data_IF_123559527388
#
_entry.id   IF_123559527388
#
_cell.length_a   1.000
_cell.length_b   1.000
_cell.length_c   1.000
_cell.angle_alpha   90.00
_cell.angle_beta   90.00
_cell.angle_gamma   90.00
#
_symmetry.space_group_name_H-M   'P 1'
#
loop_
_entity.id
_entity.type
_entity.pdbx_description
1 polymer ?
#
# COMPACT_ATOMS: atom_id res chain seq x y z
N UNK A 1 5.68 -32.98 45.24
CA UNK A 1 4.21 -31.90 45.35
C UNK A 1 4.18 -30.69 46.16
N UNK A 2 3.80 -30.59 47.23
CA UNK A 2 3.79 -29.27 48.48
C UNK A 2 4.53 -28.28 47.82
N UNK A 3 5.90 -28.30 47.95
CA UNK A 3 7.11 -27.43 47.20
C UNK A 3 7.17 -26.74 45.98
N UNK A 4 6.59 -27.80 44.84
CA UNK A 4 5.98 -27.25 43.73
C UNK A 4 4.53 -26.67 43.51
N UNK A 5 3.76 -26.95 44.42
CA UNK A 5 2.16 -26.02 44.13
C UNK A 5 2.63 -24.34 44.85
N UNK A 6 3.46 -24.37 45.70
CA UNK A 6 4.14 -23.27 46.63
C UNK A 6 4.70 -22.46 45.60
N UNK A 7 5.70 -22.79 44.80
CA UNK A 7 6.33 -22.28 43.69
C UNK A 7 5.65 -21.37 42.89
N UNK A 8 4.33 -22.58 42.33
CA UNK A 8 3.33 -22.15 41.42
C UNK A 8 3.00 -20.89 41.80
N UNK A 9 2.12 -21.14 42.86
CA UNK A 9 1.07 -20.06 43.71
C UNK A 9 1.97 -18.44 43.71
N UNK A 10 3.49 -18.54 44.22
CA UNK A 10 4.37 -17.82 44.61
C UNK A 10 4.46 -17.02 43.00
N UNK A 11 4.66 -17.74 41.63
CA UNK A 11 4.94 -16.97 40.33
C UNK A 11 3.95 -16.64 39.88
N UNK A 12 2.50 -16.87 39.88
CA UNK A 12 1.17 -16.52 39.49
C UNK A 12 0.54 -15.73 40.28
N UNK A 13 1.30 -14.89 41.80
CA UNK A 13 0.82 -14.36 42.35
C UNK A 13 1.73 -13.14 41.83
N UNK A 14 2.45 -13.02 41.58
CA UNK A 14 3.93 -12.54 40.84
C UNK A 14 3.49 -11.41 39.97
N UNK A 15 2.54 -12.36 38.88
CA UNK A 15 2.34 -12.24 37.50
C UNK A 15 1.11 -11.31 37.51
N UNK A 16 0.05 -11.74 38.10
CA UNK A 16 -1.08 -10.52 38.74
C UNK A 16 -0.64 -9.79 39.66
N UNK A 17 0.23 -9.11 40.57
CA UNK A 17 0.38 -7.91 41.22
C UNK A 17 1.35 -7.19 39.74
N UNK A 18 2.06 -8.07 38.81
CA UNK A 18 2.45 -6.95 38.11
C UNK A 18 1.57 -6.27 36.88
N UNK A 19 0.95 -7.76 36.68
CA UNK A 19 -0.20 -7.25 35.62
C UNK A 19 -1.28 -5.82 35.87
N UNK A 20 -1.79 -6.05 37.52
CA UNK A 20 -2.52 -5.11 38.23
C UNK A 20 -1.64 -3.40 38.44
N UNK A 21 -0.66 -3.66 38.59
CA UNK A 21 0.02 -2.21 38.74
C UNK A 21 0.13 -1.85 37.79
N UNK A 22 0.78 -2.51 36.10
CA UNK A 22 0.55 -2.11 34.48
C UNK A 22 -0.36 -1.44 34.28
N UNK A 23 -2.15 -2.31 34.73
CA UNK A 23 -3.11 -1.72 34.32
C UNK A 23 -3.49 -0.22 35.18
N UNK A 24 -3.56 -0.37 36.20
CA UNK A 24 -3.70 0.95 37.08
C UNK A 24 -2.65 2.33 36.85
N UNK A 25 -1.72 1.80 36.65
CA UNK A 25 -0.41 3.29 36.16
C UNK A 25 -0.93 3.58 34.68
N UNK A 26 -1.31 2.69 33.86
CA UNK A 26 -1.25 2.93 32.53
C UNK A 26 0.04 2.72 31.91
N UNK A 27 0.95 1.97 32.57
CA UNK A 27 2.26 1.73 32.05
C UNK A 27 2.13 0.93 30.99
N UNK A 28 2.56 1.59 29.80
CA UNK A 28 2.81 0.96 28.36
C UNK A 28 4.32 -0.17 29.09
N UNK A 29 4.19 -1.77 29.23
CA UNK A 29 5.48 -2.38 29.24
C UNK A 29 6.30 -2.54 28.46
N UNK A 30 5.62 -2.02 27.30
CA UNK A 30 6.64 -2.09 25.85
C UNK A 30 7.85 -0.99 25.88
N UNK A 31 6.71 0.53 26.41
CA UNK A 31 7.73 1.42 26.37
C UNK A 31 9.19 1.42 27.38
N UNK A 32 8.78 0.62 28.54
CA UNK A 32 9.59 0.74 29.62
C UNK A 32 10.04 -1.03 29.27
N UNK A 33 10.22 -1.74 28.25
CA UNK A 33 11.20 -2.80 27.98
C UNK A 33 11.55 -2.27 26.79
N UNK A 34 12.21 -1.16 26.48
CA UNK A 34 13.31 -0.95 25.72
C UNK A 34 14.59 -1.61 25.94
N UNK A 35 14.66 -2.75 25.68
CA UNK A 35 15.96 -3.61 25.35
C UNK A 35 16.98 -1.85 24.38
N UNK A 36 18.04 -2.05 24.74
CA UNK A 36 18.85 -1.27 24.23
C UNK A 36 19.14 -2.23 23.03
N UNK A 37 18.72 -1.84 22.07
CA UNK A 37 19.43 -2.32 20.49
C UNK A 37 20.65 -1.77 20.65
N UNK A 38 21.98 -2.88 20.41
CA UNK A 38 23.41 -2.33 20.34
C UNK A 38 23.11 -1.43 19.40
N UNK A 39 24.25 -0.14 19.16
CA UNK A 39 24.68 0.64 18.14
C UNK A 39 25.28 -0.23 16.98
N UNK A 40 24.71 -0.85 16.15
CA UNK A 40 25.18 -1.82 15.11
C UNK A 40 24.96 -0.21 14.49
N UNK A 41 26.64 -0.24 13.59
CA UNK A 41 26.53 0.83 13.02
C UNK A 41 26.47 0.44 11.40
N UNK A 42 24.80 0.63 11.03
CA UNK A 42 24.94 0.61 9.91
C UNK A 42 25.76 1.42 9.14
N UNK A 43 26.64 0.37 8.25
CA UNK A 43 27.65 0.59 7.54
C UNK A 43 26.65 1.92 6.37
N UNK A 44 26.68 2.60 5.77
CA UNK A 44 25.67 3.74 5.10
C UNK A 44 25.54 3.02 3.84
N UNK A 45 24.58 3.03 2.98
CA UNK A 45 24.38 2.02 2.21
C UNK A 45 25.18 3.47 1.05
N UNK A 46 26.10 2.44 0.38
CA UNK A 46 27.18 2.92 -0.36
C UNK A 46 26.48 3.72 -1.88
N UNK A 47 25.59 4.19 -2.00
CA UNK A 47 24.84 5.12 -3.01
C UNK A 47 25.98 6.54 -2.70
N UNK A 48 26.96 6.45 -3.97
CA UNK A 48 27.86 7.64 -3.87
C UNK A 48 26.94 8.81 -4.38
N UNK A 49 25.64 9.66 -3.57
CA UNK A 49 25.22 10.64 -3.91
C UNK A 49 26.58 11.68 -4.09
N UNK A 50 27.27 12.25 -5.19
CA UNK A 50 28.13 13.27 -5.50
C UNK A 50 27.14 14.64 -4.69
N UNK A 51 27.43 14.30 -3.35
CA UNK A 51 26.98 15.72 -2.40
C UNK A 51 28.26 16.82 -2.94
N UNK A 52 28.86 17.29 -3.92
CA UNK A 52 29.31 18.60 -3.60
C UNK A 52 28.57 19.89 -3.47
N UNK A 53 27.65 19.92 -2.09
CA UNK A 53 26.69 20.83 -1.63
C UNK A 53 27.41 21.30 -1.09
N UNK A 54 28.78 22.41 -1.35
CA UNK A 54 29.07 23.93 -0.37
C UNK A 54 29.84 24.19 -1.10
N UNK A 55 29.93 25.17 -2.40
CA UNK A 55 31.14 25.92 -2.96
C UNK A 55 30.69 26.22 -4.37
N UNK A 56 29.39 26.96 -4.60
CA UNK A 56 29.14 28.11 -5.92
C UNK A 56 26.99 28.00 -5.52
N UNK A 57 26.72 29.34 -5.66
CA UNK A 57 25.34 29.28 -6.16
C UNK A 57 24.55 29.06 -7.75
N UNK A 58 24.40 28.04 -7.96
CA UNK A 58 24.33 27.70 -9.56
C UNK A 58 23.85 28.77 -10.39
N UNK A 59 23.88 29.77 -10.97
CA UNK A 59 23.31 30.54 -11.82
C UNK A 59 21.82 29.58 -12.53
N UNK A 60 21.32 30.33 -13.05
CA UNK A 60 19.92 29.77 -13.93
C UNK A 60 19.76 28.81 -14.87
N UNK A 61 21.31 28.00 -15.04
CA UNK A 61 21.42 27.54 -16.68
C UNK A 61 21.15 25.57 -16.03
N UNK A 62 21.77 25.40 -15.04
CA UNK A 62 22.02 23.96 -14.78
C UNK A 62 20.43 23.36 -14.33
N UNK A 63 19.50 23.54 -14.26
CA UNK A 63 18.13 23.14 -13.78
C UNK A 63 17.70 22.40 -15.00
N UNK A 64 18.13 20.80 -15.30
CA UNK A 64 17.59 19.55 -15.98
C UNK A 64 16.21 19.52 -16.07
N UNK A 65 15.26 19.86 -17.47
CA UNK A 65 13.86 19.15 -17.41
C UNK A 65 13.55 18.04 -17.99
N UNK A 66 13.06 17.55 -17.83
CA UNK A 66 12.29 16.23 -18.67
C UNK A 66 10.85 16.68 -19.16
N UNK A 67 10.74 16.46 -20.14
CA UNK A 67 9.15 16.82 -20.98
C UNK A 67 9.09 15.58 -21.73
N UNK A 68 7.40 15.68 -21.30
CA UNK A 68 6.26 15.11 -22.17
C UNK A 68 5.56 15.47 -23.17
N UNK A 69 5.36 14.27 -24.29
CA UNK A 69 4.64 14.26 -25.65
C UNK A 69 3.17 14.15 -25.19
N UNK A 70 2.23 14.61 -26.35
CA UNK A 70 0.86 14.39 -26.36
C UNK A 70 0.43 13.15 -25.88
N UNK A 71 1.03 12.28 -25.75
CA UNK A 71 0.85 10.76 -25.66
C UNK A 71 1.78 10.22 -24.25
N UNK A 72 2.20 11.55 -23.37
CA UNK A 72 2.91 11.53 -22.38
C UNK A 72 4.36 10.68 -22.45
N UNK A 73 4.81 9.90 -23.78
CA UNK A 73 6.30 9.34 -23.63
C UNK A 73 6.89 10.67 -23.24
N UNK A 74 7.86 9.93 -22.41
CA UNK A 74 9.07 10.82 -21.96
C UNK A 74 10.41 11.58 -22.50
N UNK A 75 10.67 12.67 -22.12
CA UNK A 75 11.96 12.62 -22.95
C UNK A 75 12.82 13.89 -22.57
N UNK A 76 14.36 13.52 -22.41
CA UNK A 76 15.37 14.41 -21.93
C UNK A 76 16.22 13.35 -21.16
N UNK A 77 16.80 14.04 -19.75
CA UNK A 77 17.21 15.37 -19.91
C UNK A 77 17.49 16.53 -20.87
N UNK A 78 16.44 17.11 -20.69
CA UNK A 78 16.99 19.02 -21.43
C UNK A 78 17.66 19.51 -20.45
N UNK A 79 18.64 20.93 -21.12
CA UNK A 79 18.40 21.65 -20.21
C UNK A 79 17.70 22.99 -20.76
N UNK A 80 17.17 23.99 -19.93
CA UNK A 80 16.61 25.27 -19.98
C UNK A 80 16.37 25.61 -21.43
N UNK A 81 17.32 25.82 -22.08
CA UNK A 81 17.84 25.95 -23.56
C UNK A 81 17.05 25.13 -24.90
N UNK A 82 17.14 23.92 -24.02
CA UNK A 82 16.45 22.71 -25.07
C UNK A 82 15.07 22.66 -25.15
N UNK A 83 14.74 22.69 -23.64
CA UNK A 83 13.05 22.44 -23.29
C UNK A 83 12.62 23.99 -23.53
N UNK A 84 13.32 24.84 -23.50
CA UNK A 84 12.11 26.16 -24.01
C UNK A 84 11.64 26.34 -25.47
N UNK A 85 11.97 25.73 -26.51
CA UNK A 85 11.35 25.78 -27.47
C UNK A 85 10.91 24.35 -28.05
N UNK A 86 11.03 23.23 -27.38
CA UNK A 86 10.37 21.97 -27.42
C UNK A 86 9.09 22.64 -27.05
N UNK A 87 8.52 23.06 -25.56
CA UNK A 87 7.58 23.20 -24.79
C UNK A 87 6.58 24.53 -25.62
N UNK A 88 7.32 25.79 -26.26
CA UNK A 88 7.01 26.46 -26.96
C UNK A 88 6.42 26.30 -28.30
N UNK A 89 7.00 25.09 -28.64
CA UNK A 89 7.11 25.03 -30.55
C UNK A 89 6.37 23.64 -30.75
N UNK A 90 6.52 22.24 -30.12
CA UNK A 90 6.48 21.54 -30.31
C UNK A 90 5.54 20.75 -29.92
N UNK A 91 4.64 21.36 -28.49
CA UNK A 91 3.46 20.79 -27.87
C UNK A 91 4.18 19.78 -26.41
N UNK A 92 5.62 19.78 -26.19
CA UNK A 92 6.01 19.00 -25.45
C UNK A 92 5.02 19.88 -23.73
N UNK A 93 4.99 18.98 -22.84
CA UNK A 93 4.66 19.54 -21.56
C UNK A 93 5.69 19.53 -20.29
N UNK A 94 6.10 20.10 -19.80
CA UNK A 94 6.91 19.53 -18.30
C UNK A 94 5.74 18.84 -17.06
N UNK A 95 4.78 18.50 -17.38
CA UNK A 95 4.25 17.70 -16.88
C UNK A 95 2.98 16.78 -17.41
N UNK A 96 2.72 15.45 -17.28
CA UNK A 96 1.93 14.64 -18.09
C UNK A 96 0.74 14.93 -17.05
N UNK A 97 -0.37 14.69 -17.87
CA UNK A 97 -1.70 14.63 -17.40
C UNK A 97 -2.40 14.13 -18.27
N UNK A 98 -2.38 12.53 -17.92
CA UNK A 98 -2.84 11.24 -18.46
C UNK A 98 -4.13 11.17 -17.99
N UNK A 99 -5.30 11.98 -18.66
CA UNK A 99 -6.66 11.20 -18.57
C UNK A 99 -6.49 9.36 -19.27
N UNK A 100 -6.22 8.47 -17.49
CA UNK A 100 -5.97 7.69 -18.18
C UNK A 100 -5.67 6.99 -19.30
N UNK A 101 -4.79 6.57 -20.41
CA UNK A 101 -4.75 6.02 -21.56
C UNK A 101 -3.60 4.48 -21.24
N UNK A 102 -3.20 3.82 -20.54
CA UNK A 102 -2.90 2.40 -20.37
C UNK A 102 -3.09 1.71 -19.97
N UNK A 103 -4.23 0.81 -20.83
CA UNK A 103 -5.12 -0.46 -20.18
C UNK A 103 -4.41 -1.92 -19.30
N UNK A 104 -2.79 -1.48 -19.37
CA UNK A 104 -2.68 -2.48 -18.65
C UNK A 104 -2.29 -1.65 -17.40
N UNK A 105 -2.03 -0.63 -16.71
CA UNK A 105 -2.01 0.51 -16.00
C UNK A 105 -3.42 0.03 -14.71
N UNK A 106 -4.58 -0.11 -15.20
CA UNK A 106 -5.43 -0.27 -15.05
C UNK A 106 -6.34 -1.37 -14.73
N UNK A 107 -5.47 -2.67 -15.27
CA UNK A 107 -6.19 -4.09 -14.99
C UNK A 107 -5.88 -4.35 -13.31
N UNK A 108 -7.52 -4.30 -12.84
CA UNK A 108 -7.81 -4.82 -11.85
C UNK A 108 -7.45 -6.25 -11.94
N UNK A 109 -6.87 -6.93 -11.17
CA UNK A 109 -6.70 -8.49 -11.16
C UNK A 109 -7.92 -9.32 -10.03
N UNK A 110 -8.37 -10.28 -10.08
CA UNK A 110 -9.36 -10.82 -9.76
C UNK A 110 -9.00 -12.27 -9.39
N UNK A 111 -10.17 -12.58 -8.01
CA UNK A 111 -9.10 -13.46 -7.28
C UNK A 111 -10.38 -14.68 -6.91
N UNK A 112 -10.26 -15.96 -7.12
CA UNK A 112 -10.85 -17.30 -7.57
C UNK A 112 -10.78 -18.41 -6.06
N UNK A 113 -12.25 -18.20 -5.81
CA UNK A 113 -12.65 -19.73 -5.41
C UNK A 113 -13.12 -20.19 -3.95
N UNK A 114 -14.77 -20.15 -3.92
CA UNK A 114 -15.51 -21.43 -2.87
C UNK A 114 -16.20 -21.40 -2.26
N UNK A 115 -17.31 -21.66 -2.31
CA UNK A 115 -18.71 -20.78 -1.93
C UNK A 115 -19.67 -20.76 -1.03
N UNK A 116 -20.70 -20.13 -0.51
CA UNK A 116 -21.52 -19.66 0.33
C UNK A 116 -21.64 -18.79 1.25
N UNK A 117 -22.57 -17.82 1.59
CA UNK A 117 -23.83 -17.15 0.99
C UNK A 117 -24.85 -16.64 1.84
N UNK A 118 -25.49 -15.53 1.64
CA UNK A 118 -26.40 -14.75 2.12
C UNK A 118 -26.74 -12.91 3.08
N UNK A 119 -27.39 -12.27 2.71
CA UNK A 119 -27.12 -10.62 3.11
C UNK A 119 -28.43 -10.83 4.21
N UNK A 120 -27.85 -9.07 4.52
CA UNK A 120 -28.92 -7.96 5.63
C UNK A 120 -28.87 -6.85 5.48
N UNK A 121 -30.35 -5.79 5.87
CA UNK A 121 -29.79 -4.75 5.13
C UNK A 121 -30.18 -3.12 6.64
N UNK A 122 -29.42 -2.11 6.32
CA UNK A 122 -29.28 -0.98 7.05
C UNK A 122 -29.31 0.01 7.03
N UNK A 123 -29.20 1.08 7.97
CA UNK A 123 -29.82 3.01 7.43
C UNK A 123 -28.41 3.14 8.34
N UNK A 124 -28.11 4.67 7.76
CA UNK A 124 -28.79 5.66 7.23
C UNK A 124 -27.84 6.52 6.76
N UNK A 125 -26.81 7.25 6.99
CA UNK A 125 -25.46 8.04 6.20
C UNK A 125 -24.63 7.27 5.82
N UNK A 126 -24.35 5.82 6.40
CA UNK A 126 -24.27 4.28 5.77
C UNK A 126 -25.18 3.97 4.48
N UNK A 127 -26.35 5.20 4.45
CA UNK A 127 -27.11 4.80 3.43
C UNK A 127 -26.27 5.35 2.54
N UNK A 128 -24.97 5.65 1.96
CA UNK A 128 -24.19 5.76 0.72
C UNK A 128 -23.19 4.68 0.21
N UNK A 129 -22.68 4.07 1.27
CA UNK A 129 -21.80 2.62 1.37
C UNK A 129 -22.73 1.91 0.91
N UNK A 130 -23.88 1.57 1.43
CA UNK A 130 -25.08 0.79 1.20
C UNK A 130 -25.41 0.82 0.06
N UNK A 131 -25.72 2.17 -0.96
CA UNK A 131 -26.35 2.05 -2.18
C UNK A 131 -25.38 2.04 -2.90
N UNK A 132 -24.17 1.40 -2.81
CA UNK A 132 -23.18 1.14 -3.49
C UNK A 132 -23.71 -0.36 -4.24
N UNK A 133 -23.66 -0.39 -5.30
CA UNK A 133 -24.14 -1.96 -5.72
C UNK A 133 -22.96 -2.85 -5.69
N UNK A 134 -23.50 -4.28 -4.81
CA UNK A 134 -22.56 -5.30 -4.18
C UNK A 134 -22.56 -5.08 -3.06
N UNK A 135 -22.86 -3.79 -2.13
CA UNK A 135 -22.30 -3.79 -0.53
C UNK A 135 -23.25 -5.53 0.31
N UNK A 136 -22.42 -5.90 0.76
CA UNK A 136 -22.99 -6.97 1.57
C UNK A 136 -23.10 -7.10 3.28
N UNK A 137 -22.16 -5.92 4.55
CA UNK A 137 -21.85 -6.25 5.41
C UNK A 137 -22.60 -6.00 6.24
N UNK A 138 -22.67 -6.23 7.49
CA UNK A 138 -23.57 -6.14 8.34
C UNK A 138 -22.49 -5.11 9.30
N UNK A 139 -22.80 -4.36 10.72
CA UNK A 139 -22.13 -3.11 11.56
C UNK A 139 -21.01 -4.06 12.35
N UNK A 140 -21.39 -5.67 12.29
CA UNK A 140 -19.97 -6.29 13.23
C UNK A 140 -19.05 -6.19 12.22
N UNK A 141 -19.23 -6.63 10.68
CA UNK A 141 -18.37 -7.11 9.83
C UNK A 141 -17.33 -6.06 9.47
N UNK A 142 -18.36 -4.79 9.48
CA UNK A 142 -17.19 -3.60 9.54
C UNK A 142 -16.38 -3.32 10.29
N UNK A 143 -16.80 -3.27 11.51
CA UNK A 143 -16.09 -3.52 12.70
C UNK A 143 -14.87 -4.07 12.57
N UNK A 144 -15.00 -5.35 12.15
CA UNK A 144 -13.78 -6.76 11.82
C UNK A 144 -12.90 -5.87 10.95
N UNK A 145 -13.59 -5.43 9.58
CA UNK A 145 -12.50 -4.83 8.56
C UNK A 145 -11.74 -3.24 9.68
N UNK A 146 -12.24 -2.66 9.78
CA UNK A 146 -12.01 -1.62 10.65
C UNK A 146 -10.81 -1.78 11.38
N UNK A 147 -10.48 -2.37 12.10
CA UNK A 147 -9.64 -3.35 13.13
C UNK A 147 -9.19 -4.26 12.66
N UNK A 148 -9.15 -4.56 11.87
CA UNK A 148 -7.47 -4.88 10.87
C UNK A 148 -6.97 -4.24 9.93
N UNK A 149 -8.12 -3.22 9.76
CA UNK A 149 -6.91 -1.48 8.69
C UNK A 149 -5.87 -1.23 9.90
N UNK A 150 -6.25 -1.24 10.79
CA UNK A 150 -5.94 -0.75 12.43
C UNK A 150 -4.66 -1.58 12.74
N UNK A 151 -4.44 -2.51 12.16
CA UNK A 151 -3.30 -3.73 12.63
C UNK A 151 -2.40 -3.83 11.64
N UNK A 152 -2.74 -2.83 10.37
CA UNK A 152 -1.50 -3.02 9.25
C UNK A 152 -0.36 -2.48 9.36
N UNK A 153 0.86 -2.35 8.78
CA UNK A 153 1.79 -1.75 8.99
C UNK A 153 1.33 -0.28 8.87
N UNK A 154 2.55 0.49 9.31
CA UNK A 154 2.38 1.95 9.39
C UNK A 154 1.81 2.91 7.69
N UNK A 155 2.84 2.50 6.93
CA UNK A 155 2.54 2.38 5.67
C UNK A 155 1.61 2.60 4.48
N UNK A 156 0.56 1.07 5.26
CA UNK A 156 -0.71 0.61 4.42
C UNK A 156 -1.70 0.83 4.96
N UNK A 157 -1.61 1.09 6.33
CA UNK A 157 -2.32 1.62 6.78
C UNK A 157 -2.93 3.03 6.44
N UNK A 158 -1.79 3.93 6.51
CA UNK A 158 -1.94 4.84 5.76
C UNK A 158 -2.68 5.56 4.92
N UNK A 159 -2.45 4.80 4.12
CA UNK A 159 -3.25 4.57 2.47
C UNK A 159 -4.56 4.30 2.83
N UNK A 160 -4.71 3.23 3.17
CA UNK A 160 -6.27 2.83 3.50
C UNK A 160 -7.35 3.63 4.69
N UNK A 161 -6.79 5.22 4.80
CA UNK A 161 -7.15 6.21 5.70
C UNK A 161 -7.03 7.56 5.51
N UNK A 162 -6.46 7.74 4.52
CA UNK A 162 -6.40 8.74 3.43
C UNK A 162 -6.99 9.15 2.02
N UNK A 163 -6.32 7.85 1.63
CA UNK A 163 -6.71 8.09 0.15
C UNK A 163 -7.32 7.26 -0.46
N UNK A 164 -7.63 6.13 0.05
CA UNK A 164 -8.60 4.97 -0.29
C UNK A 164 -9.75 3.98 0.95
N UNK A 165 -10.62 4.20 0.23
CA UNK A 165 -11.79 3.46 1.11
C UNK A 165 -11.71 1.95 1.18
N UNK A 166 -12.56 1.75 2.03
CA UNK A 166 -12.48 0.16 1.89
C UNK A 166 -13.80 0.13 2.24
N UNK A 167 -14.40 -0.50 1.56
CA UNK A 167 -15.74 -1.10 1.48
C UNK A 167 -15.92 -3.07 2.10
N UNK A 168 -16.72 -2.97 3.20
CA UNK A 168 -17.96 -4.36 2.91
C UNK A 168 -18.57 -4.53 1.49
N UNK A 169 -17.97 -5.42 0.61
CA UNK A 169 -18.95 -5.81 -0.55
C UNK A 169 -18.21 -6.89 -1.96
N UNK A 170 -19.34 -7.17 -2.46
CA UNK A 170 -18.91 -8.28 -3.45
C UNK A 170 -18.71 -7.25 -4.74
N UNK A 171 -17.41 -7.09 -5.13
CA UNK A 171 -17.01 -5.72 -6.13
C UNK A 171 -18.20 -6.27 -7.63
N UNK A 172 -19.08 -5.29 -8.24
CA UNK A 172 -19.74 -6.06 -8.98
C UNK A 172 -19.25 -6.08 -10.15
N UNK A 173 -17.59 -5.69 -10.82
CA UNK A 173 -17.14 -6.37 -12.22
C UNK A 173 -16.55 -7.58 -11.70
N UNK A 174 -15.76 -7.68 -10.59
CA UNK A 174 -15.34 -9.30 -10.12
C UNK A 174 -16.51 -10.29 -9.93
N UNK A 175 -17.72 -9.88 -9.34
CA UNK A 175 -18.73 -10.70 -10.06
C UNK A 175 -19.34 -11.34 -10.76
N UNK A 176 -19.34 -10.11 -11.88
CA UNK A 176 -19.44 -10.54 -13.08
C UNK A 176 -18.76 -11.11 -13.78
N UNK A 177 -18.03 -10.93 -13.84
CA UNK A 177 -16.17 -12.42 -14.49
C UNK A 177 -16.58 -14.04 -13.66
N UNK A 178 -16.47 -13.56 -12.73
CA UNK A 178 -16.52 -15.03 -11.98
C UNK A 178 -17.56 -15.49 -10.92
N UNK A 179 -18.95 -14.80 -12.03
CA UNK A 179 -20.41 -15.37 -10.93
C UNK A 179 -20.25 -15.62 -9.78
N UNK A 180 -19.78 -15.15 -8.87
CA UNK A 180 -19.30 -14.94 -7.84
C UNK A 180 -18.99 -13.52 -6.59
N UNK A 181 -18.66 -13.57 -5.81
CA UNK A 181 -17.68 -12.48 -5.01
C UNK A 181 -16.71 -13.21 -4.99
N UNK A 182 -15.60 -12.23 -5.10
CA UNK A 182 -13.72 -12.33 -4.82
C UNK A 182 -13.38 -11.97 -3.92
N UNK A 183 -12.38 -12.23 -3.00
CA UNK A 183 -12.13 -12.38 -1.60
C UNK A 183 -11.53 -10.91 -1.42
N UNK A 184 -11.03 -9.79 -2.21
CA UNK A 184 -10.79 -8.83 -1.89
C UNK A 184 -10.68 -7.90 -3.59
N UNK A 185 -10.53 -6.61 -4.09
CA UNK A 185 -10.16 -6.22 -4.87
C UNK A 185 -9.51 -4.91 -4.50
N UNK A 186 -8.59 -4.07 -5.11
CA UNK A 186 -8.44 -2.88 -5.59
C UNK A 186 -9.16 -2.51 -6.26
N UNK A 187 -9.85 -1.18 -6.41
CA UNK A 187 -10.55 -0.35 -7.98
C UNK A 187 -10.18 0.79 -7.63
N UNK A 188 -9.19 1.07 -8.45
CA UNK A 188 -8.73 2.73 -8.92
C UNK A 188 -9.70 3.58 -9.63
N UNK A 189 -10.64 2.90 -10.31
CA UNK A 189 -11.20 3.85 -11.02
C UNK A 189 -12.52 3.68 -11.29
N UNK A 190 -13.38 2.56 -10.48
CA UNK A 190 -14.72 2.66 -10.08
C UNK A 190 -15.49 1.71 -11.09
N UNK A 191 -14.88 0.43 -11.46
CA UNK A 191 -16.04 -0.47 -12.47
C UNK A 191 -17.11 -0.76 -11.69
N UNK A 192 -18.10 -0.86 -12.85
CA UNK A 192 -19.48 -1.45 -12.57
C UNK A 192 -19.37 -2.90 -13.16
N UNK A 193 -20.72 -3.73 -13.44
CA UNK A 193 -20.59 -5.27 -13.89
C UNK A 193 -20.76 -5.40 -15.41
N UNK A 194 -20.93 -4.02 -16.06
CA UNK A 194 -20.65 -3.73 -17.44
C UNK A 194 -19.70 -3.88 -18.18
N UNK A 195 -18.19 -3.32 -16.51
CA UNK A 195 -16.76 -2.78 -17.04
C UNK A 195 -16.99 -1.56 -17.70
N UNK A 196 -18.03 -0.94 -17.19
CA UNK A 196 -17.58 0.85 -17.35
C UNK A 196 -16.88 1.36 -16.24
N UNK A 197 -16.30 2.47 -16.16
CA UNK A 197 -14.99 3.02 -15.13
C UNK A 197 -15.96 4.00 -14.99
N UNK A 198 -15.44 4.95 -13.63
CA UNK A 198 -15.53 6.43 -13.58
C UNK A 198 -16.89 6.67 -12.25
N UNK A 199 -16.96 5.10 -11.83
CA UNK A 199 -18.14 5.47 -10.89
C UNK A 199 -17.72 6.01 -9.52
N UNK A 200 -18.48 6.39 -8.98
CA UNK A 200 -18.33 6.97 -7.21
C UNK A 200 -17.39 6.25 -6.44
N UNK A 201 -17.26 4.99 -7.08
CA UNK A 201 -17.25 4.26 -5.34
C UNK A 201 -15.35 3.95 -6.16
N UNK A 202 -14.63 4.81 -7.68
CA UNK A 202 -13.38 4.75 -7.40
C UNK A 202 -12.75 4.76 -6.44
N UNK A 203 -11.32 4.25 -6.25
CA UNK A 203 -10.25 4.49 -5.09
C UNK A 203 -10.80 3.76 -3.86
N UNK A 204 -11.23 3.02 -4.26
CA UNK A 204 -12.05 1.48 -2.73
C UNK A 204 -10.91 0.67 -3.02
N UNK A 205 -11.37 -0.28 -2.11
CA UNK A 205 -10.64 -1.50 -1.61
C UNK A 205 -12.33 -2.70 -1.39
N UNK A 206 -12.49 -3.41 -2.05
CA UNK A 206 -13.55 -4.26 -2.04
C UNK A 206 -13.47 -5.51 -1.20
N UNK A 207 -14.01 -5.46 -0.04
CA UNK A 207 -13.70 -6.92 0.95
C UNK A 207 -14.40 -7.63 1.17
N UNK A 208 -14.99 -8.93 0.66
CA UNK A 208 -16.60 -9.45 0.32
C UNK A 208 -16.62 -9.93 1.60
N UNK A 209 -17.72 -10.24 2.23
CA UNK A 209 -18.23 -11.31 3.19
C UNK A 209 -17.24 -12.59 3.12
N UNK A 210 -17.20 -13.20 1.84
CA UNK A 210 -16.55 -14.22 1.35
C UNK A 210 -15.02 -14.27 1.91
N UNK A 211 -14.56 -12.62 1.90
CA UNK A 211 -12.81 -12.54 2.05
C UNK A 211 -12.85 -12.37 3.58
N UNK A 212 -13.53 -12.48 4.41
CA UNK A 212 -13.81 -12.13 5.93
C UNK A 212 -13.92 -13.55 6.42
N UNK A 213 -15.12 -14.83 5.82
CA UNK A 213 -15.22 -16.10 6.31
C UNK A 213 -13.98 -16.49 5.98
N UNK A 214 -13.14 -16.06 5.24
CA UNK A 214 -12.08 -17.34 4.79
C UNK A 214 -10.80 -17.31 5.60
N UNK A 215 -10.97 -16.40 6.67
CA UNK A 215 -10.18 -16.35 8.37
C UNK A 215 -8.77 -15.62 7.90
N UNK A 216 -8.72 -15.01 6.28
CA UNK A 216 -7.71 -14.50 5.55
C UNK A 216 -7.59 -13.47 6.13
N UNK A 217 -8.63 -12.59 6.22
CA UNK A 217 -8.87 -10.81 6.21
C UNK A 217 -7.71 -10.29 5.97
N UNK A 218 -6.33 -10.38 7.60
CA UNK A 218 -5.57 -9.40 7.67
C UNK A 218 -4.49 -9.52 6.41
N UNK A 219 -4.42 -10.99 5.57
CA UNK A 219 -3.42 -11.38 4.51
C UNK A 219 -4.06 -10.38 3.51
N UNK A 220 -5.45 -10.76 2.70
CA UNK A 220 -6.34 -9.98 1.90
C UNK A 220 -5.98 -8.35 1.96
N UNK A 221 -5.78 -7.78 3.26
CA UNK A 221 -6.09 -6.39 3.24
C UNK A 221 -4.38 -6.10 3.15
N UNK A 222 -3.49 -6.68 3.18
CA UNK A 222 -2.42 -7.04 2.91
C UNK A 222 -1.46 -6.72 1.13
N UNK A 223 -2.65 -7.37 0.74
CA UNK A 223 -2.66 -7.89 -0.68
C UNK A 223 -2.82 -6.66 -1.28
N UNK A 224 -4.83 -6.17 -1.10
CA UNK A 224 -4.99 -5.44 -1.81
C UNK A 224 -4.60 -3.80 -1.86
N UNK A 225 -4.20 -3.50 -0.24
CA UNK A 225 -3.10 -2.69 0.21
C UNK A 225 -1.93 -1.96 -0.96
N UNK A 226 -1.26 -3.44 -0.81
CA UNK A 226 -0.12 -3.41 -1.80
C UNK A 226 -0.03 -2.70 -2.94
N UNK A 227 -1.62 -3.35 -3.87
CA UNK A 227 -2.19 -2.88 -5.48
C UNK A 227 -2.12 -1.05 -5.17
N UNK A 228 -2.60 -0.67 -4.03
CA UNK A 228 -2.92 0.55 -3.88
C UNK A 228 -1.87 1.19 -3.20
N UNK A 229 -0.70 0.54 -2.95
CA UNK A 229 0.77 1.55 -2.56
C UNK A 229 1.65 1.56 -4.11
N UNK A 230 1.56 0.11 -5.01
CA UNK A 230 1.83 0.21 -5.61
C UNK A 230 1.45 1.32 -7.19
N UNK A 231 -0.28 1.59 -6.94
CA UNK A 231 -0.97 2.73 -7.49
C UNK A 231 -0.19 4.06 -7.63
N UNK A 232 -0.46 4.14 -6.01
CA UNK A 232 -0.41 5.43 -5.66
C UNK A 232 0.77 6.44 -4.72
N UNK A 233 2.08 5.09 -4.60
CA UNK A 233 3.15 6.02 -4.59
C UNK A 233 4.46 4.84 -5.28
N UNK A 234 3.94 4.10 -5.58
CA UNK A 234 5.40 2.82 -6.20
C UNK A 234 5.69 3.39 -7.76
N UNK A 235 4.12 4.10 -8.09
CA UNK A 235 3.87 4.64 -9.53
C UNK A 235 4.78 6.12 -9.86
N UNK A 236 4.07 6.84 -9.04
CA UNK A 236 5.13 8.40 -8.58
C UNK A 236 6.67 8.43 -8.12
N UNK A 237 6.73 7.60 -7.32
CA UNK A 237 8.61 6.76 -6.59
C UNK A 237 9.51 6.97 -7.97
N UNK A 238 9.78 7.74 -8.29
CA UNK A 238 11.13 7.93 -9.69
C UNK A 238 12.54 7.54 -9.40
N UNK A 239 13.17 6.46 -9.85
CA UNK A 239 15.08 6.50 -9.88
C UNK A 239 15.22 7.70 -10.20
N UNK A 240 16.38 7.04 -10.12
CA UNK A 240 17.70 8.09 -11.06
C UNK A 240 17.78 8.03 -12.42
N UNK A 241 17.64 6.68 -13.11
CA UNK A 241 17.79 5.99 -14.71
C UNK A 241 15.76 6.77 -15.02
N UNK A 242 14.84 7.57 -14.38
CA UNK A 242 13.89 7.64 -14.66
C UNK A 242 12.24 6.62 -14.58
N UNK A 243 13.19 5.67 -14.64
CA UNK A 243 12.05 4.72 -14.24
C UNK A 243 11.41 4.76 -12.44
N UNK A 244 10.31 4.30 -12.58
CA UNK A 244 9.37 3.72 -11.29
C UNK A 244 9.45 2.85 -10.48
N UNK A 245 9.85 2.77 -9.11
CA UNK A 245 9.35 1.89 -8.77
C UNK A 245 8.86 0.77 -8.95
N UNK A 246 7.49 1.10 -9.24
CA UNK A 246 5.99 -0.08 -9.87
C UNK A 246 6.90 -0.61 -10.91
N UNK A 247 7.49 -0.38 -12.36
CA UNK A 247 8.38 -0.47 -13.39
C UNK A 247 8.76 -2.09 -12.83
N UNK A 248 9.70 -1.25 -11.89
CA UNK A 248 11.24 -1.83 -11.42
C UNK A 248 10.89 -3.54 -10.85
N UNK A 249 9.53 -3.24 -10.14
CA UNK A 249 9.09 -4.22 -9.16
C UNK A 249 8.18 -5.42 -10.38
N UNK A 250 7.39 -5.10 -11.22
CA UNK A 250 7.27 -5.34 -12.09
C UNK A 250 8.68 -6.50 -13.40
N UNK A 251 9.27 -5.71 -13.40
CA UNK A 251 10.54 -6.80 -14.00
C UNK A 251 11.05 -7.73 -13.01
N UNK A 252 10.78 -7.72 -11.79
CA UNK A 252 11.45 -8.03 -10.60
C UNK A 252 10.27 -9.19 -11.01
N UNK A 253 8.95 -9.27 -10.03
CA UNK A 253 7.94 -10.04 -9.81
C UNK A 253 7.21 -10.83 -11.07
N UNK A 254 7.20 -10.38 -11.97
CA UNK A 254 6.84 -10.27 -13.30
C UNK A 254 5.28 -9.88 -13.61
N UNK A 255 4.49 -9.66 -12.65
CA UNK A 255 2.89 -8.95 -12.16
C UNK A 255 2.57 -8.19 -11.07
N UNK A 256 1.87 -7.31 -10.90
CA UNK A 256 1.02 -6.70 -9.94
C UNK A 256 0.75 -7.67 -9.00
N UNK A 257 -0.05 -9.12 -9.20
CA UNK A 257 -0.33 -10.05 -8.48
C UNK A 257 0.70 -10.47 -7.48
N UNK A 258 1.82 -10.19 -8.19
CA UNK A 258 3.24 -11.10 -7.73
C UNK A 258 3.75 -10.36 -6.65
N UNK A 259 3.57 -9.00 -7.36
CA UNK A 259 4.53 -8.23 -6.39
C UNK A 259 3.57 -8.01 -4.62
N UNK A 260 1.89 -8.01 -5.16
CA UNK A 260 0.95 -7.80 -3.83
C UNK A 260 0.96 -9.09 -3.02
N UNK A 261 1.41 -10.48 -3.43
CA UNK A 261 1.90 -11.31 -2.70
C UNK A 261 3.03 -11.19 -2.09
N UNK A 262 4.08 -10.60 -2.23
CA UNK A 262 5.39 -10.54 -2.20
C UNK A 262 4.82 -9.40 -0.71
N UNK A 263 4.24 -8.59 -0.78
CA UNK A 263 4.03 -7.73 0.05
C UNK A 263 3.37 -8.55 1.22
N UNK A 264 2.33 -9.21 1.01
CA UNK A 264 1.96 -10.34 2.19
C UNK A 264 3.22 -11.01 2.94
N UNK A 265 4.31 -11.61 2.05
CA UNK A 265 5.24 -12.54 2.23
C UNK A 265 5.85 -11.57 3.13
N UNK A 266 6.46 -10.44 2.87
CA UNK A 266 7.05 -9.19 3.54
C UNK A 266 6.99 -9.11 4.93
N UNK A 267 5.40 -8.94 4.94
CA UNK A 267 4.68 -8.58 6.53
C UNK A 267 4.28 -9.56 7.29
N UNK A 268 4.72 -11.10 6.92
CA UNK A 268 5.05 -12.52 7.51
C UNK A 268 3.74 -13.05 7.42
N UNK A 269 2.42 -12.72 6.31
CA UNK A 269 1.22 -13.38 5.93
C UNK A 269 2.01 -14.47 5.43
N UNK A 270 0.91 -15.65 4.83
CA UNK A 270 0.81 -17.10 4.31
C UNK A 270 -0.01 -17.03 3.30
N UNK A 271 -0.77 -16.20 3.16
CA UNK A 271 -1.93 -16.53 2.30
C UNK A 271 -1.84 -16.03 1.02
N UNK A 272 -1.10 -16.38 0.13
CA UNK A 272 -0.73 -15.86 -1.30
C UNK A 272 -1.49 -16.70 -2.28
N UNK A 273 -1.76 -15.98 -3.54
CA UNK A 273 -2.90 -16.69 -4.55
C UNK A 273 -1.87 -17.30 -5.86
N UNK A 274 -0.92 -16.43 -6.29
CA UNK A 274 0.17 -16.70 -7.30
C UNK A 274 0.92 -16.85 -7.12
N UNK A 275 1.96 -16.08 -6.60
CA UNK A 275 3.40 -16.02 -5.85
C UNK A 275 3.73 -16.74 -4.69
N UNK A 276 3.69 -18.51 -5.27
CA UNK A 276 3.99 -19.22 -3.81
C UNK A 276 5.45 -19.76 -3.65
N UNK A 277 5.70 -19.06 -2.30
CA UNK A 277 6.85 -19.58 -1.58
C UNK A 277 6.43 -19.79 -0.35
N UNK A 278 8.07 -20.75 0.60
CA UNK A 278 7.53 -21.48 1.72
C UNK A 278 7.73 -19.88 2.62
N UNK A 279 8.80 -19.12 2.23
CA UNK A 279 8.95 -17.54 2.82
C UNK A 279 9.83 -16.81 1.67
N UNK A 280 9.76 -15.35 1.90
CA UNK A 280 10.40 -14.57 1.30
C UNK A 280 11.88 -14.54 1.43
N UNK A 281 12.66 -14.65 0.15
CA UNK A 281 14.18 -15.00 0.27
C UNK A 281 14.42 -13.46 1.05
N UNK A 282 15.92 -13.37 1.57
CA UNK A 282 16.51 -12.31 2.43
C UNK A 282 16.87 -11.27 1.00
N UNK A 283 17.28 -11.13 -0.05
CA UNK A 283 17.29 -10.33 -0.71
C UNK A 283 16.01 -9.54 -1.58
N UNK A 284 15.13 -10.64 -1.11
CA UNK A 284 13.87 -9.68 -1.60
C UNK A 284 13.31 -9.06 -0.58
N UNK A 285 13.75 -9.82 0.99
CA UNK A 285 13.27 -8.70 2.19
C UNK A 285 14.02 -7.44 2.24
N UNK A 286 15.36 -7.83 1.67
CA UNK A 286 15.99 -6.42 1.59
C UNK A 286 15.75 -5.33 1.04
N UNK A 287 15.05 -6.18 -0.77
CA UNK A 287 14.77 -5.09 -1.45
C UNK A 287 13.57 -4.16 -1.60
N UNK A 288 12.78 -5.38 -0.66
CA UNK A 288 11.22 -4.65 0.23
C UNK A 288 11.54 -3.68 1.10
N UNK A 289 12.72 -3.36 1.64
CA UNK A 289 13.38 -2.63 2.76
C UNK A 289 13.75 -1.30 2.31
N UNK A 290 14.72 -1.39 1.16
CA UNK A 290 15.17 -0.57 0.14
C UNK A 290 14.44 0.47 -0.43
N UNK A 291 12.81 -0.40 -1.09
CA UNK A 291 12.18 0.55 -1.80
C UNK A 291 11.45 1.11 -1.15
N UNK A 292 10.91 0.52 0.25
CA UNK A 292 9.84 1.22 1.12
C UNK A 292 10.79 2.64 1.74
N UNK A 293 12.33 2.58 2.24
CA UNK A 293 12.62 3.62 2.81
C UNK A 293 13.24 4.45 1.63
N UNK A 294 13.34 4.34 0.75
CA UNK A 294 13.76 5.53 -0.93
C UNK A 294 12.15 6.02 -1.02
N UNK A 295 11.25 5.42 -1.24
CA UNK A 295 9.76 5.79 -1.28
C UNK A 295 8.84 6.58 -0.72
N UNK A 296 9.50 6.80 1.16
CA UNK A 296 8.95 7.49 1.72
C UNK A 296 9.88 9.04 1.37
N UNK A 297 11.34 8.74 1.91
CA UNK A 297 11.97 9.73 1.75
C UNK A 297 12.04 10.61 0.53
N UNK A 298 11.28 9.94 -0.76
CA UNK A 298 11.20 10.71 -2.12
C UNK A 298 10.27 11.21 -2.12
N UNK A 299 9.10 11.29 -1.46
CA UNK A 299 7.67 11.38 -1.17
C UNK A 299 7.87 12.96 -0.04
N UNK A 300 8.08 12.92 0.82
CA UNK A 300 8.71 13.58 1.94
C UNK A 300 9.63 14.64 1.18
N UNK A 301 10.45 14.72 0.33
CA UNK A 301 11.61 15.33 -0.49
C UNK A 301 10.36 16.17 -1.30
N UNK A 302 9.49 15.49 -2.18
CA UNK A 302 8.28 16.14 -3.30
C UNK A 302 7.47 17.19 -2.71
N UNK A 303 6.89 16.64 -1.39
CA UNK A 303 5.95 17.21 -0.79
C UNK A 303 6.82 18.31 -0.06
N UNK A 304 7.92 18.74 -0.14
CA UNK A 304 8.43 19.73 0.65
C UNK A 304 9.09 20.59 -0.26
N UNK A 305 9.22 20.48 -1.62
CA UNK A 305 9.43 21.69 -2.46
C UNK A 305 8.29 21.96 -3.05
N UNK A 306 6.84 21.24 -3.35
CA UNK A 306 5.91 21.87 -3.95
C UNK A 306 5.02 22.85 -2.54
N UNK A 307 5.75 22.58 -1.12
CA UNK A 307 5.26 23.72 -0.07
C UNK A 307 5.59 24.94 -0.41
N UNK A 308 7.09 25.24 -0.77
CA UNK A 308 8.08 26.63 -1.43
C UNK A 308 7.48 26.82 -2.50
N UNK A 309 6.88 26.49 -3.52
CA UNK A 309 6.59 27.39 -4.48
C UNK A 309 5.07 27.80 -4.73
#
# INVERSE_FOLDING_TARGET
>A
MKTFKILLFVFLSINIVIWLLTYFLNINLFSVLRIQTPEIEVAQPSYKLTTNVYEDQPGDSNQTFILYDSECNRFGPYSASEAAPLVNSEGFTTTCVNGIPNENEILINLHERRESGQTGIKNDITNLLYSFPGFEGDEETNLRIQLAIYQLPDILREILTSEVEVLNGCHPYGEALFNRCVYGVFDPVGYDADGNYGNEWAMTIWISDRGIESGKLKDILVHEAAHAYSYLVMRECILQDGSTFRELAHSRYGDEENLADVFVYYYGGKWTNYYKLEYLPEEDRKWMTDMIDYCGVYQEAVSSLSISS
#
